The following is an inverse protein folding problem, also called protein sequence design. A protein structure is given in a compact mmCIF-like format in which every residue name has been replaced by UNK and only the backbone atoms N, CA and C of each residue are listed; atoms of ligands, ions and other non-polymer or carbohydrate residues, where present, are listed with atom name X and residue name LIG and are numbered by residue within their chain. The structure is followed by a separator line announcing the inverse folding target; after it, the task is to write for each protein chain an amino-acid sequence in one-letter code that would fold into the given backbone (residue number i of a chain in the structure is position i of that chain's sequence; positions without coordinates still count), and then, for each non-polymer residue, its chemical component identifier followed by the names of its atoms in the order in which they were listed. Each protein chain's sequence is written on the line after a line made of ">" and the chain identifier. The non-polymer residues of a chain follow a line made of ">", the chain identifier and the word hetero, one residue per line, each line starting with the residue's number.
data_IF_005130536722
#
_entry.id   IF_005130536722
#
_cell.length_a   1.000
_cell.length_b   1.000
_cell.length_c   1.000
_cell.angle_alpha   90.00
_cell.angle_beta   90.00
_cell.angle_gamma   90.00
#
_symmetry.space_group_name_H-M   'P 1'
#
loop_
_entity.id
_entity.type
_entity.pdbx_description
1 polymer ?
#
# COMPACT_ATOMS: atom_id res chain seq x y z
N UNK A 1 5.55 -24.31 19.39
CA UNK A 1 5.56 -24.32 19.48
C UNK A 1 5.20 -23.73 18.82
N UNK A 2 3.99 -24.00 18.80
CA UNK A 2 3.53 -23.53 18.89
C UNK A 2 4.09 -22.39 17.99
N UNK A 3 4.61 -22.31 17.91
CA UNK A 3 5.26 -21.44 17.02
C UNK A 3 4.42 -20.97 15.64
N UNK A 4 3.76 -22.21 15.28
CA UNK A 4 2.82 -22.04 14.10
C UNK A 4 2.39 -20.76 14.29
N UNK A 5 1.03 -20.70 14.71
CA UNK A 5 0.30 -20.00 14.83
C UNK A 5 0.83 -18.28 15.21
N UNK A 6 1.92 -18.27 15.96
CA UNK A 6 2.71 -17.06 16.65
C UNK A 6 3.49 -16.95 15.09
N UNK A 7 3.88 -17.46 14.77
CA UNK A 7 5.00 -17.06 13.69
C UNK A 7 3.90 -16.26 12.39
N UNK A 8 2.69 -16.28 12.39
CA UNK A 8 1.75 -16.27 11.50
C UNK A 8 1.54 -14.68 12.24
N UNK A 9 1.12 -14.36 13.42
CA UNK A 9 0.96 -13.35 13.89
C UNK A 9 2.21 -12.21 13.87
N UNK A 10 3.28 -13.30 14.16
CA UNK A 10 4.22 -12.09 14.14
C UNK A 10 4.66 -11.51 12.65
N UNK A 11 4.54 -12.48 11.72
CA UNK A 11 4.81 -12.34 10.57
C UNK A 11 3.70 -10.85 9.70
N UNK A 12 2.79 -11.21 10.37
CA UNK A 12 1.88 -10.18 10.15
C UNK A 12 2.38 -8.79 10.02
N UNK A 13 2.92 -9.07 11.48
CA UNK A 13 3.28 -7.64 11.84
C UNK A 13 4.63 -6.65 11.47
N UNK A 14 5.11 -8.16 11.34
CA UNK A 14 6.50 -7.86 10.57
C UNK A 14 6.18 -7.14 9.01
N UNK A 15 4.98 -7.63 8.31
CA UNK A 15 4.96 -6.90 7.28
C UNK A 15 4.32 -6.03 7.04
N UNK A 16 4.21 -5.32 8.41
CA UNK A 16 2.89 -4.31 8.39
C UNK A 16 4.34 -3.18 8.07
N UNK A 17 4.20 -2.01 7.14
CA UNK A 17 4.82 -0.75 6.77
C UNK A 17 4.02 0.42 7.15
N UNK A 18 5.54 1.05 8.01
CA UNK A 18 4.19 2.34 8.69
C UNK A 18 4.69 3.42 7.78
N UNK A 19 3.61 4.10 7.77
CA UNK A 19 3.86 5.52 6.86
C UNK A 19 3.25 6.38 8.22
N UNK A 20 3.84 7.65 7.60
CA UNK A 20 3.32 8.75 8.73
C UNK A 20 2.98 10.03 7.19
N UNK A 21 1.59 11.14 7.71
CA UNK A 21 1.65 12.33 6.80
C UNK A 21 1.14 13.10 7.76
N UNK A 22 0.58 13.87 7.04
CA UNK A 22 -0.27 15.28 8.29
C UNK A 22 -1.34 15.23 7.01
N UNK A 23 -2.43 15.87 7.68
CA UNK A 23 -3.84 16.07 6.93
C UNK A 23 -3.32 17.05 5.62
N UNK A 24 -3.65 16.61 4.47
CA UNK A 24 -2.94 17.14 3.04
C UNK A 24 -1.94 16.92 2.49
N UNK A 25 -0.93 16.08 3.34
CA UNK A 25 0.04 15.02 2.90
C UNK A 25 -0.21 14.00 2.11
N UNK A 26 0.76 13.66 0.97
CA UNK A 26 0.52 12.94 0.23
C UNK A 26 1.78 11.41 0.91
N UNK A 27 1.44 10.13 0.59
CA UNK A 27 1.93 9.47 0.41
C UNK A 27 1.90 8.24 -0.51
N UNK A 28 3.19 7.70 -0.82
CA UNK A 28 3.65 7.53 -2.15
C UNK A 28 3.51 5.35 -1.81
N UNK A 29 3.18 4.89 -2.57
CA UNK A 29 3.61 2.95 -1.86
C UNK A 29 3.21 2.45 -3.47
N UNK A 30 4.64 2.07 -3.47
CA UNK A 30 5.27 1.50 -5.04
C UNK A 30 5.47 -0.12 -4.25
N UNK A 31 4.88 -0.31 -5.54
CA UNK A 31 4.67 -2.25 -5.81
C UNK A 31 5.51 -3.05 -6.96
N UNK A 32 6.02 -3.59 -6.56
CA UNK A 32 6.50 -4.41 -8.14
C UNK A 32 5.17 -5.65 -8.48
N UNK A 33 4.79 -5.66 -10.00
CA UNK A 33 3.49 -6.15 -10.64
C UNK A 33 4.36 -6.68 -12.07
N UNK A 34 4.06 -8.23 -11.95
CA UNK A 34 4.53 -8.73 -13.01
C UNK A 34 3.19 -9.03 -13.78
N UNK A 35 3.06 -8.00 -14.63
CA UNK A 35 1.72 -8.17 -15.76
C UNK A 35 1.76 -8.94 -16.47
N UNK A 36 2.95 -9.96 -17.07
CA UNK A 36 3.05 -11.23 -17.62
C UNK A 36 2.75 -12.03 -17.12
N UNK A 37 2.50 -12.35 -15.76
CA UNK A 37 1.75 -13.38 -15.15
C UNK A 37 0.35 -13.13 -15.11
N UNK A 38 -0.53 -11.66 -15.16
CA UNK A 38 -1.83 -11.80 -14.73
C UNK A 38 -1.64 -10.09 -13.09
N UNK A 39 -0.83 -10.54 -12.55
CA UNK A 39 -0.58 -9.79 -11.32
C UNK A 39 -1.26 -8.41 -11.47
N UNK A 40 -1.90 -7.96 -10.63
CA UNK A 40 -2.73 -7.12 -10.51
C UNK A 40 -3.04 -6.48 -8.98
N UNK A 41 -2.02 -5.57 -8.44
CA UNK A 41 -2.43 -4.71 -7.14
C UNK A 41 -3.99 -4.52 -6.77
N UNK A 42 -4.48 -4.60 -5.96
CA UNK A 42 -5.79 -4.46 -5.97
C UNK A 42 -5.74 -3.60 -4.33
N UNK A 43 -5.88 -2.22 -3.96
CA UNK A 43 -5.81 -1.25 -2.85
C UNK A 43 -7.28 -1.30 -2.51
N UNK A 44 -7.30 -1.81 -0.57
CA UNK A 44 -8.43 -1.60 0.10
C UNK A 44 -8.14 -0.53 1.05
N UNK A 45 -8.61 0.53 1.12
CA UNK A 45 -8.76 1.56 1.85
C UNK A 45 -10.34 2.64 2.68
N UNK A 46 -9.73 3.18 3.89
CA UNK A 46 -11.08 4.14 4.04
C UNK A 46 -10.84 5.27 3.43
N UNK A 47 -12.08 5.54 2.07
CA UNK A 47 -11.77 6.74 1.47
C UNK A 47 -12.28 8.00 2.22
N UNK A 48 -12.92 7.35 3.78
CA UNK A 48 -12.91 8.91 4.56
C UNK A 48 -11.53 9.89 4.94
N UNK A 49 -10.83 8.67 5.08
CA UNK A 49 -9.01 9.19 5.31
C UNK A 49 -8.28 9.44 4.45
N UNK A 50 -8.31 8.69 3.27
CA UNK A 50 -7.51 8.30 2.36
C UNK A 50 -8.19 8.80 0.98
N UNK A 51 -7.32 9.45 0.30
CA UNK A 51 -7.74 9.86 -1.32
C UNK A 51 -6.66 8.99 -2.21
N UNK A 52 -7.31 8.17 -2.90
CA UNK A 52 -6.24 8.32 -3.99
C UNK A 52 -5.89 9.11 -5.51
N UNK A 53 -4.97 9.97 -5.72
CA UNK A 53 -4.41 10.58 -6.69
C UNK A 53 -4.13 9.86 -8.07
N UNK A 54 -2.97 8.96 -7.58
CA UNK A 54 -2.19 8.34 -8.56
C UNK A 54 -2.48 7.04 -8.43
N UNK A 55 -2.20 6.31 -9.67
CA UNK A 55 -2.30 4.71 -9.96
C UNK A 55 -1.87 4.79 -10.88
N UNK A 56 -0.41 4.33 -11.07
CA UNK A 56 0.23 3.99 -12.00
C UNK A 56 1.08 3.38 -12.35
N UNK A 57 1.42 2.37 -13.09
CA UNK A 57 2.20 1.43 -13.78
C UNK A 57 3.25 2.10 -14.47
N UNK A 58 4.55 2.16 -14.14
CA UNK A 58 5.99 2.40 -14.76
C UNK A 58 6.80 0.85 -15.20
N UNK A 59 6.60 0.30 -16.23
CA UNK A 59 7.71 -0.55 -16.64
C UNK A 59 8.93 -0.24 -16.97
N UNK A 60 9.36 -1.16 -16.39
CA UNK A 60 10.77 -1.05 -16.44
C UNK A 60 11.68 -1.26 -17.50
N UNK A 61 12.95 -0.34 -18.31
CA UNK A 61 13.42 -0.38 -19.36
C UNK A 61 14.43 -2.00 -19.18
N UNK A 62 13.48 -3.15 -19.66
CA UNK A 62 14.48 -4.08 -19.88
C UNK A 62 13.97 -3.97 -21.66
N UNK A 63 15.30 -5.34 -21.78
CA UNK A 63 15.49 -5.55 -22.96
C UNK A 63 14.21 -7.34 -23.31
N UNK A 64 13.98 -7.28 -22.34
CA UNK A 64 12.68 -8.59 -22.76
C UNK A 64 11.71 -8.31 -22.59
N UNK A 65 10.81 -9.00 -23.55
CA UNK A 65 9.55 -8.47 -23.45
C UNK A 65 8.46 -8.71 -22.52
N UNK A 66 9.33 -8.77 -20.95
CA UNK A 66 8.56 -8.82 -20.17
C UNK A 66 8.22 -7.87 -19.33
N UNK A 67 6.43 -8.14 -18.85
CA UNK A 67 6.00 -6.61 -18.46
C UNK A 67 6.10 -6.39 -16.93
N UNK A 68 6.78 -6.07 -16.44
CA UNK A 68 7.25 -6.20 -15.07
C UNK A 68 7.37 -4.50 -14.69
N UNK A 69 7.56 -3.77 -13.51
CA UNK A 69 7.52 -3.23 -13.54
C UNK A 69 7.05 -2.66 -11.76
N UNK A 70 7.07 -1.33 -11.40
CA UNK A 70 6.79 -1.20 -10.46
C UNK A 70 5.22 -0.19 -10.47
N UNK A 71 4.61 -0.31 -9.65
CA UNK A 71 2.92 -0.03 -9.29
C UNK A 71 3.37 1.07 -8.89
N UNK A 72 2.93 2.08 -8.95
CA UNK A 72 2.85 3.40 -7.59
C UNK A 72 1.45 4.05 -7.81
N UNK A 73 1.00 4.14 -6.09
CA UNK A 73 -0.10 4.58 -5.80
C UNK A 73 0.07 5.66 -4.92
N UNK A 74 -0.42 6.58 -5.03
CA UNK A 74 -0.13 8.12 -4.46
C UNK A 74 -1.66 8.50 -3.66
N UNK A 75 -1.48 8.64 -2.73
CA UNK A 75 -2.76 8.94 -1.57
C UNK A 75 -2.35 10.30 -0.84
N UNK A 76 -3.56 10.89 -0.82
CA UNK A 76 -3.43 12.03 -0.07
C UNK A 76 -3.99 11.72 1.24
N UNK A 77 -3.75 12.24 2.31
CA UNK A 77 -4.20 11.85 3.58
C UNK A 77 -5.44 12.84 3.87
N UNK A 78 -6.89 12.75 4.02
CA UNK A 78 -7.36 13.96 4.40
C UNK A 78 -8.25 14.30 5.91
N UNK A 79 -7.54 12.68 6.59
CA UNK A 79 -8.40 12.84 7.55
C UNK A 79 -7.79 12.52 8.80
N UNK A 80 -7.41 12.86 10.23
CA UNK A 80 -6.19 12.17 10.99
C UNK A 80 -6.47 10.74 11.59
N UNK A 81 -6.00 9.98 12.09
CA UNK A 81 -5.74 8.97 12.31
C UNK A 81 -5.08 7.99 11.94
N UNK A 82 -5.27 6.62 12.21
CA UNK A 82 -4.37 5.18 11.52
C UNK A 82 -5.47 4.69 10.58
N UNK A 83 -4.93 4.58 9.25
CA UNK A 83 -5.79 4.13 8.26
C UNK A 83 -4.85 3.54 7.55
N UNK A 84 -5.91 1.58 7.45
CA UNK A 84 -4.93 1.04 7.16
C UNK A 84 -5.32 0.46 5.18
N UNK A 85 -4.52 0.14 4.65
CA UNK A 85 -4.41 -0.10 3.28
C UNK A 85 -3.91 -1.03 2.77
N UNK A 86 -4.64 -2.01 2.73
CA UNK A 86 -4.46 -3.67 2.10
C UNK A 86 -4.31 -3.62 0.38
N UNK A 87 -3.33 -4.29 0.23
CA UNK A 87 -3.44 -4.64 -0.89
C UNK A 87 -2.99 -6.08 -1.26
N UNK A 88 -4.04 -6.52 -2.16
CA UNK A 88 -4.00 -7.74 -2.99
C UNK A 88 -3.75 -7.94 -3.83
N UNK A 89 -2.71 -8.75 -4.24
CA UNK A 89 -2.20 -9.32 -5.71
C UNK A 89 -2.77 -10.85 -5.98
N UNK A 90 -3.70 -10.09 -7.15
CA UNK A 90 -4.32 -11.16 -7.35
C UNK A 90 -4.01 -11.41 -8.88
N UNK A 91 -4.61 -12.76 -9.58
CA UNK A 91 -4.19 -13.01 -10.67
C UNK A 91 -5.48 -13.35 -11.65
N UNK A 92 -6.01 -12.85 -12.39
CA UNK A 92 -6.87 -12.30 -13.13
C UNK A 92 -7.84 -13.94 -13.32
N UNK A 93 -7.12 -15.00 -13.30
CA UNK A 93 -7.63 -16.30 -13.46
C UNK A 93 -8.16 -16.76 -12.03
N UNK A 94 -7.60 -16.29 -11.00
CA UNK A 94 -7.86 -16.65 -9.61
C UNK A 94 -8.87 -15.87 -9.13
N UNK A 95 -9.20 -16.65 -7.57
CA UNK A 95 -10.59 -16.18 -6.84
C UNK A 95 -9.80 -15.33 -5.50
N UNK A 96 -8.85 -16.36 -5.54
CA UNK A 96 -8.19 -15.50 -3.99
C UNK A 96 -6.44 -14.71 -4.27
N UNK A 97 -6.54 -13.97 -3.79
CA UNK A 97 -5.18 -13.12 -3.50
C UNK A 97 -4.13 -13.86 -3.85
N UNK A 98 -2.96 -13.75 -3.90
CA UNK A 98 -1.89 -14.22 -4.33
C UNK A 98 -1.21 -14.17 -3.10
N UNK A 99 -1.07 -12.37 -2.47
CA UNK A 99 -0.26 -12.08 -1.72
C UNK A 99 -1.12 -10.81 -1.47
N UNK A 100 -0.16 -10.70 -0.25
CA UNK A 100 -1.30 -9.13 0.70
C UNK A 100 -0.46 -8.51 1.18
N UNK A 101 -0.51 -7.37 1.33
CA UNK A 101 0.36 -6.31 1.99
C UNK A 101 0.15 -5.53 2.64
N UNK A 102 -0.45 -5.16 3.65
CA UNK A 102 -0.77 -4.01 4.84
C UNK A 102 0.34 -2.56 5.56
N UNK A 103 0.12 -1.70 4.67
CA UNK A 103 0.52 -0.09 5.17
C UNK A 103 -0.18 0.56 5.70
N UNK A 104 -0.25 1.05 7.14
CA UNK A 104 -0.67 1.73 8.17
C UNK A 104 -0.09 3.01 7.99
N UNK A 105 -0.95 3.81 7.25
CA UNK A 105 -0.82 5.56 7.01
C UNK A 105 -1.09 5.58 8.60
N UNK A 106 -0.80 6.71 9.45
CA UNK A 106 -1.02 7.44 10.82
C UNK A 106 -0.91 8.81 10.12
N UNK A 107 -1.77 9.66 10.46
CA UNK A 107 -1.93 10.73 9.56
C UNK A 107 -2.55 11.75 11.14
N UNK A 108 -1.47 13.20 11.15
CA UNK A 108 -1.76 13.92 12.15
C UNK A 108 -2.53 14.80 11.82
N UNK A 109 -2.94 16.23 12.91
CA UNK A 109 -3.26 16.93 12.56
C UNK A 109 -2.65 17.60 11.97
N UNK A 110 -1.76 17.90 11.68
CA UNK A 110 -0.74 18.65 10.79
C UNK A 110 -0.24 19.51 11.96
N UNK A 111 0.90 20.38 11.47
CA UNK A 111 1.30 21.40 12.44
C UNK A 111 0.83 22.16 12.61
N UNK A 112 0.21 22.28 12.11
CA UNK A 112 0.12 23.70 12.68
C UNK A 112 -0.22 23.57 13.78
N UNK A 113 -0.64 23.16 13.77
CA UNK A 113 -0.94 23.62 14.53
C UNK A 113 -0.01 23.99 15.19
N UNK A 114 0.40 23.60 15.08
CA UNK A 114 0.99 23.88 16.12
C UNK A 114 1.78 24.74 15.97
N UNK A 115 2.12 24.91 15.64
CA UNK A 115 2.23 25.75 15.77
C UNK A 115 2.54 27.05 15.98
N UNK A 116 1.91 26.47 15.74
CA UNK A 116 2.20 27.71 15.84
C UNK A 116 2.00 27.91 16.81
N UNK A 117 1.73 27.97 16.75
CA UNK A 117 2.05 28.07 17.49
C UNK A 117 2.11 28.67 17.66
#
# INVERSE_FOLDING_TARGET
>A
MVGGPEAVGRDREEDQVQLEAQVGGTVAIKLWEDRTRGELWVPTYPTAGLVLLEDEFVRTASNNAVETGMRTFQFQAVAPGRHQVVFEKRMGWKFTAEDRRLFVVTVSQGTSGSKTS
#
